data_IF_219508002606
#
_entry.id   IF_219508002606
#
_cell.length_a   1.000
_cell.length_b   1.000
_cell.length_c   1.000
_cell.angle_alpha   90.00
_cell.angle_beta   90.00
_cell.angle_gamma   90.00
#
_symmetry.space_group_name_H-M   'P 1'
#
loop_
_entity.id
_entity.type
_entity.pdbx_description
1 polymer ?
#
# COMPACT_ATOMS: atom_id res chain seq x y z
N UNK A 1 -10.78 -1.22 16.35
CA UNK A 1 -10.04 -0.32 15.10
C UNK A 1 -8.70 -0.60 16.01
N UNK A 2 -8.08 -1.37 15.06
CA UNK A 2 -6.60 -1.31 15.07
C UNK A 2 -5.65 -0.54 15.26
N UNK A 3 -4.56 -0.52 15.57
CA UNK A 3 -3.47 0.63 16.11
C UNK A 3 -3.12 1.15 14.54
N UNK A 4 -2.94 0.11 13.52
CA UNK A 4 -2.30 0.85 12.22
C UNK A 4 -3.72 1.60 11.53
N UNK A 5 -4.91 0.92 11.55
CA UNK A 5 -6.69 1.90 11.09
C UNK A 5 -6.39 2.81 12.00
N UNK A 6 -6.69 3.22 13.37
CA UNK A 6 -6.14 5.02 13.92
C UNK A 6 -4.58 5.54 13.24
N UNK A 7 -3.84 4.88 12.75
CA UNK A 7 -2.65 5.85 12.03
C UNK A 7 -3.13 5.97 10.70
N UNK A 8 -3.84 5.62 9.67
CA UNK A 8 -4.63 5.72 8.22
C UNK A 8 -5.66 6.93 8.79
N UNK A 9 -6.03 6.82 9.67
CA UNK A 9 -7.22 8.13 10.21
C UNK A 9 -6.70 9.13 10.25
N UNK A 10 -5.68 9.24 11.20
CA UNK A 10 -4.42 10.25 11.54
C UNK A 10 -3.85 10.88 10.48
N UNK A 11 -3.69 9.93 9.53
CA UNK A 11 -3.60 10.44 8.08
C UNK A 11 -4.31 11.16 7.25
N UNK A 12 -5.32 10.58 7.20
CA UNK A 12 -6.58 11.20 6.18
C UNK A 12 -6.67 12.42 6.84
N UNK A 13 -6.98 12.42 8.31
CA UNK A 13 -7.14 13.76 8.92
C UNK A 13 -5.85 15.09 8.71
N UNK A 14 -4.74 14.55 8.78
CA UNK A 14 -3.37 15.46 7.99
C UNK A 14 -4.05 15.82 6.96
N UNK A 15 -4.02 14.88 5.69
CA UNK A 15 -4.27 14.99 4.55
C UNK A 15 -5.21 16.11 4.29
N UNK A 16 -6.67 16.10 5.15
CA UNK A 16 -7.69 17.07 4.70
C UNK A 16 -7.35 18.27 5.63
N UNK A 17 -6.50 18.28 6.29
CA UNK A 17 -6.31 19.60 7.41
C UNK A 17 -5.58 20.65 6.33
N UNK A 18 -4.22 19.38 5.58
CA UNK A 18 -3.87 20.28 4.75
C UNK A 18 -4.28 21.18 3.42
N UNK A 19 -5.20 19.85 2.85
CA UNK A 19 -5.86 20.46 1.92
C UNK A 19 -6.82 21.84 2.01
N UNK A 20 -7.69 22.21 3.40
CA UNK A 20 -8.73 22.90 3.75
C UNK A 20 -7.59 23.96 3.99
N UNK A 21 -6.10 24.08 4.44
CA UNK A 21 -5.55 24.97 4.87
C UNK A 21 -4.70 25.67 3.84
N UNK A 22 -4.71 24.53 2.63
CA UNK A 22 -3.54 25.42 1.93
C UNK A 22 -4.79 24.91 0.52
N UNK A 23 -6.20 25.48 0.00
CA UNK A 23 -7.63 24.97 -1.23
C UNK A 23 -6.44 25.55 -2.25
N UNK A 24 -6.99 25.25 -3.55
CA UNK A 24 -6.63 25.78 -5.00
C UNK A 24 -7.48 26.57 -5.16
N UNK A 25 -6.79 27.96 -5.73
CA UNK A 25 -7.41 29.46 -6.12
C UNK A 25 -7.74 29.27 -7.50
N UNK A 26 -8.43 29.96 -8.28
CA UNK A 26 -8.92 30.44 -9.07
C UNK A 26 -8.07 31.43 -9.46
N UNK A 27 -7.30 32.23 -10.48
CA UNK A 27 -7.03 33.33 -11.06
C UNK A 27 -8.46 34.18 -11.07
N UNK A 28 -7.74 35.53 -11.41
CA UNK A 28 -9.23 36.66 -11.42
C UNK A 28 -8.74 37.38 -12.91
N UNK A 29 -8.97 36.95 -13.80
CA UNK A 29 -8.50 37.19 -15.16
C UNK A 29 -9.21 38.68 -15.54
N UNK A 30 -8.23 39.98 -15.83
CA UNK A 30 -8.57 41.38 -15.80
C UNK A 30 -9.31 41.22 -17.21
N UNK A 31 -9.52 40.69 -17.93
CA UNK A 31 -10.85 40.18 -19.22
C UNK A 31 -12.01 39.56 -18.74
N UNK A 32 -13.29 40.43 -18.96
CA UNK A 32 -14.37 39.70 -18.35
C UNK A 32 -14.62 39.09 -19.67
N UNK A 33 -14.65 38.30 -20.00
CA UNK A 33 -14.72 37.05 -21.04
C UNK A 33 -13.66 35.70 -21.05
N UNK A 34 -12.84 35.88 -20.38
CA UNK A 34 -11.70 34.97 -19.96
C UNK A 34 -11.94 33.83 -18.92
N UNK A 35 -12.10 32.72 -19.20
CA UNK A 35 -12.25 31.51 -18.56
C UNK A 35 -11.60 31.71 -17.25
N UNK A 36 -11.71 31.42 -15.82
CA UNK A 36 -11.10 31.33 -14.95
C UNK A 36 -10.54 30.30 -15.38
N UNK A 37 -9.17 30.14 -14.49
CA UNK A 37 -8.31 28.81 -14.58
C UNK A 37 -7.65 29.03 -13.28
N UNK A 38 -7.01 27.66 -12.14
CA UNK A 38 -5.87 27.49 -11.74
C UNK A 38 -5.12 28.53 -11.92
N UNK A 39 -4.76 29.34 -10.53
CA UNK A 39 -3.39 29.81 -10.24
C UNK A 39 -2.65 29.14 -9.24
N UNK A 40 -2.94 29.14 -8.23
CA UNK A 40 -1.97 28.18 -6.94
C UNK A 40 -2.66 28.04 -5.98
N UNK A 41 -2.05 27.86 -4.88
CA UNK A 41 -2.75 27.49 -3.41
C UNK A 41 -2.10 28.36 -2.66
N UNK A 42 -2.78 29.14 -1.75
CA UNK A 42 -2.71 29.73 -0.79
C UNK A 42 -2.48 29.28 0.68
N UNK A 43 -1.86 30.00 1.46
CA UNK A 43 -2.50 29.34 2.70
C UNK A 43 -4.18 29.94 2.90
N UNK A 44 -5.18 29.62 3.27
CA UNK A 44 -6.30 30.42 3.91
C UNK A 44 -6.52 31.12 4.02
N UNK A 45 -5.38 31.89 5.34
CA UNK A 45 -5.75 32.76 5.77
C UNK A 45 -4.83 33.95 5.12
N UNK A 46 -4.05 33.77 4.44
CA UNK A 46 -2.95 34.69 3.21
C UNK A 46 -3.23 35.13 2.16
N UNK A 47 -4.34 34.09 1.82
CA UNK A 47 -4.99 33.99 0.30
C UNK A 47 -5.20 35.87 0.04
N UNK A 48 -4.68 36.60 -1.14
CA UNK A 48 -5.22 37.58 -1.92
C UNK A 48 -6.60 38.02 -2.09
N UNK A 49 -6.66 38.92 -1.56
CA UNK A 49 -8.36 39.39 -1.69
C UNK A 49 -8.95 39.07 -2.54
N UNK A 50 -10.61 38.50 -2.59
CA UNK A 50 -11.25 38.57 -3.96
C UNK A 50 -10.52 37.60 -4.73
N UNK A 51 -9.96 36.10 -4.10
CA UNK A 51 -9.79 35.34 -4.59
C UNK A 51 -10.49 33.93 -4.22
N UNK A 52 -11.26 33.19 -5.36
CA UNK A 52 -11.85 32.20 -5.40
C UNK A 52 -11.42 31.15 -5.43
N UNK A 53 -12.07 29.97 -4.73
CA UNK A 53 -11.69 28.58 -4.50
C UNK A 53 -11.85 27.78 -5.44
N UNK A 54 -10.98 27.31 -5.99
CA UNK A 54 -11.38 26.02 -7.16
C UNK A 54 -12.14 24.68 -6.83
N UNK A 55 -13.65 24.66 -6.55
CA UNK A 55 -14.24 24.12 -6.19
C UNK A 55 -13.85 22.47 -6.41
N UNK A 56 -13.83 22.17 -7.69
CA UNK A 56 -13.97 21.18 -8.47
C UNK A 56 -12.42 20.76 -8.35
N UNK A 57 -11.45 21.05 -8.07
CA UNK A 57 -10.18 20.69 -8.06
C UNK A 57 -10.02 20.38 -6.67
N UNK A 58 -10.35 21.05 -5.73
CA UNK A 58 -10.38 20.85 -4.14
C UNK A 58 -10.76 19.25 -3.95
N UNK A 59 -12.74 18.99 -5.02
CA UNK A 59 -13.18 18.21 -4.60
C UNK A 59 -12.40 17.09 -5.24
N UNK A 60 -11.82 16.84 -6.25
CA UNK A 60 -11.12 15.61 -6.76
C UNK A 60 -9.56 15.40 -5.93
N UNK A 61 -9.09 16.27 -5.51
CA UNK A 61 -8.27 16.18 -4.79
C UNK A 61 -8.47 15.68 -2.82
N UNK A 62 -9.96 15.52 -2.21
CA UNK A 62 -10.39 15.11 -1.00
C UNK A 62 -11.24 13.72 -1.71
N UNK A 63 -11.49 13.41 -3.07
CA UNK A 63 -11.39 12.15 -3.74
C UNK A 63 -10.24 11.32 -3.69
N UNK A 64 -9.13 11.50 -3.51
CA UNK A 64 -7.97 11.61 -4.11
C UNK A 64 -7.70 10.65 -2.37
N UNK A 65 -7.63 11.59 -1.17
CA UNK A 65 -7.49 11.35 -0.32
C UNK A 65 -8.32 9.75 0.39
N UNK A 66 -9.90 10.38 -0.08
CA UNK A 66 -10.25 9.28 0.89
C UNK A 66 -10.17 7.95 -0.32
N UNK A 67 -9.92 7.62 -1.57
CA UNK A 67 -9.28 6.85 -2.17
C UNK A 67 -8.38 6.18 -1.46
N UNK A 68 -7.20 6.39 -0.96
CA UNK A 68 -6.05 6.39 -0.64
C UNK A 68 -6.51 6.02 0.67
N UNK A 69 -7.02 6.55 1.70
CA UNK A 69 -7.31 6.02 2.81
C UNK A 69 -8.47 4.84 2.78
N UNK A 70 -9.24 4.63 1.65
CA UNK A 70 -10.12 3.54 1.87
C UNK A 70 -9.54 2.27 1.30
N UNK A 71 -8.35 2.37 0.52
CA UNK A 71 -7.35 1.04 0.18
C UNK A 71 -6.46 1.23 1.24
N UNK A 72 -5.67 2.09 1.67
CA UNK A 72 -4.94 1.86 3.10
C UNK A 72 -6.13 1.15 4.36
N UNK A 73 -7.14 1.08 4.22
CA UNK A 73 -7.81 0.60 5.35
C UNK A 73 -8.10 -1.08 5.11
N UNK A 74 -8.71 -0.76 3.55
CA UNK A 74 -9.04 -2.04 2.88
C UNK A 74 -8.09 -2.84 3.14
N UNK A 75 -6.61 -2.88 2.73
CA UNK A 75 -5.56 -3.42 3.09
C UNK A 75 -5.12 -3.68 4.52
N UNK A 76 -5.84 -3.11 5.27
CA UNK A 76 -5.80 -3.66 6.93
C UNK A 76 -6.32 -4.38 7.30
N UNK A 77 -7.60 -4.91 6.58
CA UNK A 77 -8.58 -5.45 7.02
C UNK A 77 -8.64 -6.39 6.90
N UNK A 78 -9.28 -7.68 7.89
CA UNK A 78 -8.73 -8.99 7.56
C UNK A 78 -7.66 -9.32 8.41
N UNK A 79 -6.65 -8.89 9.23
CA UNK A 79 -5.77 -8.68 10.05
C UNK A 79 -5.49 -8.70 11.29
N UNK A 80 -7.04 -9.01 12.12
CA UNK A 80 -7.06 -9.03 13.31
C UNK A 80 -6.74 -10.33 14.22
N UNK A 81 -5.14 -10.44 14.94
CA UNK A 81 -4.92 -11.01 15.65
C UNK A 81 -3.61 -11.83 15.35
N UNK A 82 -3.14 -11.66 13.93
CA UNK A 82 -1.98 -11.51 14.06
C UNK A 82 -1.02 -10.34 13.76
N UNK A 83 -0.31 -10.36 15.04
CA UNK A 83 0.56 -9.20 15.19
C UNK A 83 1.35 -9.52 13.32
N UNK A 84 0.73 -8.44 12.98
CA UNK A 84 1.94 -8.11 11.72
C UNK A 84 3.06 -7.16 12.01
N UNK A 85 3.88 -8.20 12.24
CA UNK A 85 5.37 -7.65 12.92
C UNK A 85 5.77 -8.00 11.20
N UNK A 86 5.05 -6.59 10.93
CA UNK A 86 6.01 -6.23 9.26
C UNK A 86 7.64 -5.85 9.57
N UNK A 87 8.18 -7.01 9.00
CA UNK A 87 9.94 -6.47 8.97
C UNK A 87 10.14 -5.23 8.27
N UNK A 88 10.94 -4.61 8.68
CA UNK A 88 11.43 -2.60 8.49
C UNK A 88 11.78 -3.27 7.00
N UNK A 89 12.03 -4.22 6.15
CA UNK A 89 11.83 -4.57 5.11
C UNK A 89 10.97 -4.36 4.01
N UNK A 90 9.64 -4.92 5.16
CA UNK A 90 8.38 -5.21 4.46
C UNK A 90 7.70 -3.61 4.39
N UNK A 91 7.99 -3.23 5.48
CA UNK A 91 7.40 -2.11 5.81
C UNK A 91 7.48 -0.83 4.55
N UNK A 92 9.01 -0.68 4.41
CA UNK A 92 9.60 -0.17 3.19
C UNK A 92 9.08 -0.32 2.16
N UNK A 93 9.42 -1.71 1.72
CA UNK A 93 8.43 -1.89 0.40
C UNK A 93 7.27 -1.37 0.14
N UNK A 94 6.30 -1.90 1.18
CA UNK A 94 4.96 -1.06 0.86
C UNK A 94 4.78 0.13 0.83
N UNK A 95 5.75 0.73 1.74
CA UNK A 95 5.35 2.13 1.66
C UNK A 95 6.56 2.74 -0.04
N UNK A 96 7.29 2.38 -0.26
CA UNK A 96 7.70 2.39 -1.52
C UNK A 96 6.92 1.77 -2.54
N UNK A 97 6.11 0.68 -2.85
CA UNK A 97 4.87 0.50 -3.67
C UNK A 97 4.24 1.34 -3.87
N UNK A 98 3.35 2.20 -2.36
CA UNK A 98 2.47 3.21 -2.23
C UNK A 98 2.93 3.97 -2.87
N UNK A 99 4.18 4.25 -2.72
CA UNK A 99 4.81 5.91 -3.74
C UNK A 99 4.98 5.53 -4.77
N UNK A 100 5.23 4.82 -5.36
CA UNK A 100 5.48 4.50 -6.70
C UNK A 100 3.80 4.17 -7.39
N UNK A 101 3.25 3.68 -6.80
CA UNK A 101 1.55 3.93 -7.37
C UNK A 101 0.79 5.00 -6.81
N UNK A 102 1.42 6.03 -6.67
CA UNK A 102 0.48 7.27 -6.60
C UNK A 102 1.21 7.89 -7.91
N UNK A 103 2.77 8.14 -7.70
CA UNK A 103 3.68 8.70 -9.20
C UNK A 103 2.73 8.20 -10.10
N UNK A 104 2.92 6.66 -10.99
CA UNK A 104 2.08 6.51 -11.55
C UNK A 104 1.03 6.43 -12.41
N UNK A 105 -0.04 6.84 -10.69
CA UNK A 105 -0.73 7.27 -11.01
C UNK A 105 -0.92 9.35 -12.06
N UNK A 106 -0.36 10.01 -11.67
CA UNK A 106 0.08 11.39 -11.40
C UNK A 106 0.33 10.99 -12.71
N UNK A 107 1.24 10.49 -12.74
CA UNK A 107 1.55 10.47 -14.36
C UNK A 107 0.88 9.44 -16.14
N UNK A 108 -0.48 8.83 -15.09
CA UNK A 108 -1.02 8.57 -16.04
C UNK A 108 -1.92 9.37 -16.64
N UNK A 109 -2.61 10.34 -15.75
CA UNK A 109 -3.50 11.10 -15.67
C UNK A 109 -2.97 12.45 -15.55
N UNK A 110 -2.09 12.82 -16.11
CA UNK A 110 -0.82 14.34 -15.96
C UNK A 110 -2.12 15.48 -15.63
N UNK A 111 -1.86 16.36 -15.41
CA UNK A 111 -2.72 17.64 -15.56
C UNK A 111 -2.21 18.62 -16.62
N UNK A 112 -2.95 18.92 -17.98
CA UNK A 112 -2.78 19.06 -19.52
C UNK A 112 -2.82 20.69 -19.06
N UNK A 113 -2.97 21.54 -19.99
CA UNK A 113 -2.87 22.53 -20.77
C UNK A 113 -3.98 22.51 -21.39
N UNK A 114 -4.66 24.07 -21.48
CA UNK A 114 -5.64 24.01 -22.98
C UNK A 114 -4.60 24.06 -24.51
N UNK A 115 -5.81 23.55 -25.26
CA UNK A 115 -5.44 23.37 -26.33
C UNK A 115 -5.00 24.91 -27.17
N UNK A 116 -3.74 25.32 -27.79
CA UNK A 116 -3.57 26.46 -28.34
C UNK A 116 -4.66 26.55 -29.86
N UNK A 117 -4.69 25.71 -30.41
CA UNK A 117 -5.43 25.76 -31.86
C UNK A 117 -6.68 26.10 -31.75
N UNK A 118 -7.43 26.07 -30.53
CA UNK A 118 -8.91 26.27 -30.53
C UNK A 118 -9.73 27.21 -30.08
N UNK A 119 -8.52 28.28 -29.98
CA UNK A 119 -8.80 30.06 -28.85
C UNK A 119 -7.83 30.53 -29.41
N UNK A 120 -8.11 32.32 -30.04
CA UNK A 120 -7.38 32.94 -30.95
C UNK A 120 -6.74 33.27 -29.94
N UNK A 121 -6.68 33.56 -28.67
CA UNK A 121 -5.77 33.75 -27.33
C UNK A 121 -6.21 32.39 -26.33
N UNK A 122 -5.19 31.22 -26.54
CA UNK A 122 -5.39 30.21 -25.40
C UNK A 122 -5.37 31.00 -24.13
N UNK A 123 -6.05 30.28 -22.94
CA UNK A 123 -6.08 30.88 -21.59
C UNK A 123 -4.63 30.65 -20.97
N UNK A 124 -3.94 31.08 -20.63
CA UNK A 124 -3.06 30.77 -19.95
C UNK A 124 -3.15 29.64 -18.37
N UNK A 125 -3.40 28.45 -18.42
CA UNK A 125 -3.72 27.70 -17.22
C UNK A 125 -3.88 26.04 -17.51
N UNK A 126 -4.43 25.67 -16.63
CA UNK A 126 -5.23 24.12 -16.26
C UNK A 126 -6.49 24.16 -17.03
N UNK A 127 -6.54 22.98 -17.50
CA UNK A 127 -7.28 22.54 -18.09
C UNK A 127 -8.09 21.27 -17.68
N UNK A 128 -7.57 20.52 -17.38
CA UNK A 128 -7.90 19.05 -16.33
C UNK A 128 -6.94 17.74 -16.53
N UNK A 129 -7.55 16.81 -15.69
CA UNK A 129 -6.62 15.94 -15.99
C UNK A 129 -6.97 14.42 -17.26
N UNK A 130 -6.19 13.92 -18.01
CA UNK A 130 -6.21 13.37 -18.66
C UNK A 130 -5.70 12.05 -19.19
N UNK A 131 -6.00 11.41 -19.50
CA UNK A 131 -5.80 9.99 -19.59
C UNK A 131 -4.44 10.60 -20.10
N UNK A 132 -2.68 10.38 -20.20
CA UNK A 132 -2.08 10.35 -21.08
C UNK A 132 -1.76 8.97 -22.13
N UNK A 133 -1.97 8.37 -22.54
CA UNK A 133 -2.15 7.51 -23.55
C UNK A 133 -4.14 7.74 -24.90
N UNK A 134 -4.38 9.01 -23.97
CA UNK A 134 -5.42 8.93 -24.85
C UNK A 134 -5.09 10.24 -26.07
N UNK A 135 -6.29 10.45 -26.52
CA UNK A 135 -6.45 11.81 -27.67
C UNK A 135 -5.66 12.59 -27.99
N UNK A 136 -5.56 13.22 -25.81
CA UNK A 136 -4.84 14.30 -25.81
C UNK A 136 -3.31 14.58 -25.42
N UNK A 137 -2.98 13.39 -25.93
CA UNK A 137 -1.16 13.00 -25.94
C UNK A 137 -0.37 13.92 -26.05
N UNK A 138 -0.19 14.87 -27.57
CA UNK A 138 0.21 15.96 -27.63
C UNK A 138 0.28 17.44 -26.87
N UNK A 139 -0.42 17.60 -25.97
CA UNK A 139 -0.30 18.58 -24.91
C UNK A 139 0.09 18.42 -23.51
N UNK A 140 0.42 19.91 -23.44
CA UNK A 140 1.85 20.20 -22.44
C UNK A 140 1.49 19.87 -21.23
N UNK A 141 2.24 19.50 -20.35
CA UNK A 141 1.67 18.69 -18.67
C UNK A 141 1.69 20.33 -18.25
N UNK A 142 1.06 20.61 -17.58
CA UNK A 142 1.11 22.23 -16.58
C UNK A 142 2.08 22.16 -15.13
N UNK A 143 2.58 21.95 -15.67
CA UNK A 143 4.43 22.03 -14.67
C UNK A 143 3.98 22.38 -13.04
N UNK A 144 3.18 23.56 -12.83
CA UNK A 144 2.85 24.77 -11.50
C UNK A 144 2.37 23.15 -10.64
N UNK A 145 1.18 22.61 -11.53
CA UNK A 145 0.02 21.71 -10.94
C UNK A 145 1.10 20.31 -10.71
N UNK A 146 1.75 19.88 -11.55
CA UNK A 146 2.64 18.53 -11.75
C UNK A 146 3.68 18.59 -10.85
N UNK A 147 4.33 19.72 -10.32
CA UNK A 147 5.28 20.02 -8.97
C UNK A 147 4.06 19.75 -7.64
N UNK A 148 3.15 20.13 -7.58
CA UNK A 148 2.41 20.28 -6.57
C UNK A 148 2.12 18.73 -5.86
N UNK A 149 1.53 17.82 -7.16
CA UNK A 149 1.44 16.52 -6.54
C UNK A 149 2.16 15.96 -6.41
N UNK A 150 3.43 16.11 -6.72
CA UNK A 150 4.52 15.10 -6.57
C UNK A 150 5.01 16.06 -5.11
N UNK A 151 5.12 16.92 -4.66
CA UNK A 151 5.12 17.46 -3.24
C UNK A 151 4.35 17.11 -2.33
N UNK A 152 2.75 17.04 -3.03
CA UNK A 152 2.00 16.65 -1.90
C UNK A 152 2.18 14.87 -1.29
N UNK A 153 2.43 14.05 -2.62
CA UNK A 153 3.07 12.07 -2.75
C UNK A 153 4.38 12.50 -1.53
N UNK A 154 5.22 13.04 -1.69
CA UNK A 154 6.18 13.46 -0.78
C UNK A 154 5.94 13.88 0.54
N UNK A 155 5.32 14.37 0.82
CA UNK A 155 4.32 14.76 2.25
C UNK A 155 3.65 13.74 2.68
N UNK A 156 3.06 12.85 1.99
CA UNK A 156 2.39 11.21 2.07
C UNK A 156 2.91 10.59 2.59
N UNK A 157 4.36 10.57 1.56
CA UNK A 157 4.81 9.32 2.01
C UNK A 157 5.78 9.86 3.63
N UNK A 158 6.55 10.75 3.95
CA UNK A 158 6.98 11.30 5.38
C UNK A 158 6.08 11.13 5.88
N UNK A 159 4.76 11.80 6.07
CA UNK A 159 3.38 11.53 7.10
C UNK A 159 3.62 9.74 7.60
N UNK A 160 3.64 8.96 6.52
CA UNK A 160 3.42 7.67 6.56
C UNK A 160 4.58 6.89 7.29
N UNK A 161 5.69 7.54 6.86
CA UNK A 161 7.22 7.03 7.26
C UNK A 161 7.11 7.04 8.65
N UNK A 162 6.87 8.42 8.80
CA UNK A 162 6.75 9.17 10.56
C UNK A 162 5.94 8.56 11.27
N UNK A 163 4.65 7.88 10.79
CA UNK A 163 3.65 7.29 11.91
C UNK A 163 4.23 6.34 12.14
N UNK A 164 4.51 5.21 10.79
CA UNK A 164 5.24 3.87 10.90
C UNK A 164 6.16 3.65 12.12
N UNK A 165 7.25 5.57 11.71
CA UNK A 165 7.94 5.30 12.84
C UNK A 165 8.01 5.21 14.45
N UNK A 166 7.00 6.30 14.65
CA UNK A 166 6.96 6.59 15.82
C UNK A 166 5.61 5.12 16.38
N UNK A 167 5.11 4.47 15.18
CA UNK A 167 3.93 2.70 15.86
C UNK A 167 5.70 1.96 16.05
N UNK A 168 6.69 1.80 15.64
CA UNK A 168 7.66 1.07 15.55
C UNK A 168 8.32 1.01 16.83
N UNK A 169 8.72 2.51 17.61
CA UNK A 169 8.96 2.64 18.76
C UNK A 169 8.24 2.06 20.21
N UNK A 170 6.65 2.24 20.19
CA UNK A 170 5.88 1.71 20.95
C UNK A 170 5.81 0.15 20.93
N UNK A 171 6.17 -0.56 19.63
CA UNK A 171 6.20 -1.98 19.67
C UNK A 171 7.24 -2.61 20.75
N UNK A 172 8.66 -1.81 20.36
CA UNK A 172 10.07 -1.99 20.57
C UNK A 172 10.00 -1.86 22.28
N UNK A 173 9.45 -1.13 22.67
CA UNK A 173 9.23 -1.29 24.24
C UNK A 173 8.09 -2.12 24.93
N UNK A 174 6.94 -2.46 24.11
CA UNK A 174 6.06 -3.65 24.84
C UNK A 174 6.92 -4.70 24.79
N UNK A 175 7.83 -5.58 23.59
CA UNK A 175 8.35 -6.71 23.55
C UNK A 175 9.28 -6.36 24.38
N UNK A 176 10.54 -5.37 24.63
CA UNK A 176 11.12 -5.53 25.95
C UNK A 176 10.49 -5.41 27.36
N UNK A 177 9.26 -5.47 27.67
CA UNK A 177 8.55 -5.71 28.75
C UNK A 177 8.31 -7.05 28.92
N UNK A 178 7.96 -7.55 27.78
CA UNK A 178 7.76 -8.71 27.83
C UNK A 178 8.81 -9.63 27.92
N UNK A 179 10.19 -9.29 27.52
CA UNK A 179 11.31 -10.17 27.56
C UNK A 179 11.42 -9.37 29.18
N UNK A 180 11.80 -8.41 29.22
CA UNK A 180 11.62 -8.43 30.74
C UNK A 180 10.97 -9.07 31.67
N UNK A 181 9.87 -9.66 31.49
CA UNK A 181 8.89 -10.43 32.41
C UNK A 181 8.89 -11.69 32.04
N UNK A 182 9.16 -12.46 31.13
CA UNK A 182 9.94 -13.72 30.94
C UNK A 182 11.18 -14.08 31.62
N UNK A 183 12.37 -13.30 31.69
CA UNK A 183 13.36 -13.53 32.53
C UNK A 183 12.96 -13.54 34.15
N UNK A 184 12.01 -12.93 34.79
CA UNK A 184 11.50 -12.87 36.17
C UNK A 184 10.76 -14.32 36.44
N UNK A 185 10.40 -14.80 35.43
CA UNK A 185 9.10 -16.41 35.26
C UNK A 185 10.62 -17.62 35.27
N UNK A 186 9.84 -18.37 36.42
CA UNK A 186 10.57 -19.51 36.86
C UNK A 186 11.36 -20.30 35.17
N UNK A 187 12.14 -21.11 35.22
CA UNK A 187 12.97 -21.64 34.16
C UNK A 187 11.90 -22.59 33.82
N UNK A 188 10.98 -23.43 34.18
CA UNK A 188 9.65 -24.26 33.82
C UNK A 188 8.76 -23.45 32.66
N UNK A 189 8.11 -22.57 33.27
CA UNK A 189 7.26 -21.62 32.37
C UNK A 189 7.94 -20.97 31.08
N UNK A 190 9.13 -20.85 31.19
CA UNK A 190 9.85 -19.82 30.36
C UNK A 190 9.94 -20.74 29.15
N UNK A 191 10.38 -22.10 28.91
CA UNK A 191 10.85 -23.20 28.26
C UNK A 191 9.37 -23.25 27.55
N UNK A 192 8.10 -23.53 28.28
CA UNK A 192 6.77 -23.73 27.73
C UNK A 192 6.52 -22.40 26.54
N UNK A 193 6.96 -21.48 27.50
CA UNK A 193 6.32 -20.40 26.23
C UNK A 193 7.25 -20.19 25.19
N UNK A 194 8.43 -20.35 25.13
CA UNK A 194 9.58 -19.97 24.02
C UNK A 194 9.19 -21.31 23.14
N UNK A 195 8.70 -22.66 23.42
CA UNK A 195 8.34 -23.88 22.48
C UNK A 195 6.81 -23.38 21.78
N UNK A 196 5.76 -22.72 22.65
CA UNK A 196 4.92 -22.29 22.07
C UNK A 196 4.81 -20.83 20.65
N UNK A 197 6.18 -20.50 21.07
CA UNK A 197 6.39 -19.27 20.55
C UNK A 197 6.92 -19.40 19.14
N UNK A 198 7.55 -20.59 19.31
CA UNK A 198 8.13 -21.00 18.21
C UNK A 198 7.47 -22.55 17.19
N UNK A 199 6.58 -23.14 17.55
CA UNK A 199 5.50 -23.39 16.89
C UNK A 199 4.40 -22.89 16.42
N UNK A 200 4.31 -21.27 16.74
CA UNK A 200 3.48 -20.29 16.03
C UNK A 200 4.48 -19.47 15.64
N UNK A 201 5.91 -19.04 15.24
CA UNK A 201 6.27 -18.46 14.52
C UNK A 201 6.88 -19.51 13.46
N UNK A 202 6.90 -21.02 13.49
CA UNK A 202 6.99 -22.01 12.33
C UNK A 202 5.78 -22.89 12.03
N UNK A 203 4.11 -22.46 12.04
CA UNK A 203 3.71 -23.23 11.70
C UNK A 203 4.32 -24.66 11.16
N UNK A 204 4.66 -25.90 11.40
CA UNK A 204 4.45 -26.66 10.48
C UNK A 204 3.85 -27.01 9.51
N UNK A 205 4.50 -26.78 8.65
CA UNK A 205 3.47 -26.60 6.84
C UNK A 205 2.24 -27.44 6.97
N UNK A 206 0.90 -27.31 7.07
CA UNK A 206 0.15 -28.08 7.67
C UNK A 206 0.24 -28.75 6.43
N UNK A 207 -0.27 -30.42 6.84
CA UNK A 207 0.29 -31.48 6.13
C UNK A 207 -0.13 -31.29 4.50
N UNK A 208 0.39 -30.71 3.59
CA UNK A 208 -0.02 -31.02 2.12
C UNK A 208 -0.41 -32.52 2.10
N UNK A 209 -1.92 -32.00 1.92
CA UNK A 209 -2.29 -33.38 1.63
C UNK A 209 -2.10 -33.47 0.26
N UNK A 210 -1.07 -34.37 0.02
CA UNK A 210 -0.83 -34.69 -1.47
C UNK A 210 -1.79 -36.21 -1.89
N UNK A 211 -2.84 -35.46 -2.28
CA UNK A 211 -3.43 -36.31 -2.99
C UNK A 211 -2.96 -37.02 -4.02
N UNK A 212 -2.02 -38.75 -3.59
CA UNK A 212 -1.65 -39.39 -4.69
C UNK A 212 0.11 -39.69 -4.74
N UNK A 213 0.58 -39.62 -3.54
CA UNK A 213 1.90 -40.47 -3.61
C UNK A 213 2.41 -40.56 -2.09
N UNK A 214 1.47 -41.38 -1.44
CA UNK A 214 2.05 -41.92 -0.43
C UNK A 214 3.34 -43.13 -0.86
N UNK A 215 4.53 -42.99 0.15
CA UNK A 215 4.97 -44.02 -0.08
C UNK A 215 4.52 -45.46 -0.21
N UNK A 216 5.03 -46.14 -1.53
CA UNK A 216 4.53 -47.47 -2.27
C UNK A 216 3.92 -48.35 -1.25
N UNK A 217 2.66 -48.27 -0.53
CA UNK A 217 2.67 -49.76 0.35
C UNK A 217 2.73 -50.92 0.14
N UNK A 218 3.21 -51.41 -1.73
CA UNK A 218 3.90 -52.40 -1.83
C UNK A 218 5.05 -53.30 -1.58
N UNK A 219 5.45 -52.06 -1.28
CA UNK A 219 6.93 -52.53 -0.87
C UNK A 219 7.49 -52.72 0.57
N UNK A 220 6.84 -52.74 1.57
CA UNK A 220 6.87 -53.15 3.01
C UNK A 220 5.96 -54.40 3.32
N UNK A 221 6.95 -55.20 4.44
CA UNK A 221 6.15 -56.52 4.56
C UNK A 221 5.58 -56.29 5.41
N UNK A 222 4.25 -56.73 5.81
CA UNK A 222 3.20 -56.54 6.40
C UNK A 222 3.70 -57.47 8.04
N UNK A 223 3.99 -56.60 9.09
CA UNK A 223 4.38 -57.52 10.25
C UNK A 223 3.01 -58.25 11.01
N UNK A 224 1.67 -58.24 10.45
CA UNK A 224 0.90 -59.25 11.08
C UNK A 224 0.84 -60.47 9.38
N UNK A 225 1.56 -60.43 8.55
CA UNK A 225 1.30 -61.51 7.83
C UNK A 225 2.30 -62.67 7.99
N UNK A 226 2.23 -63.94 8.41
CA UNK A 226 2.98 -64.60 8.98
C UNK A 226 3.50 -66.45 7.58
N UNK A 227 3.00 -65.78 6.21
CA UNK A 227 3.05 -66.84 5.42
C UNK A 227 4.45 -66.62 4.37
N UNK A 228 4.66 -66.85 3.85
CA UNK A 228 6.07 -66.90 2.76
C UNK A 228 5.58 -65.72 1.82
N UNK A 229 5.92 -64.85 1.64
CA UNK A 229 6.08 -64.04 0.46
C UNK A 229 5.67 -63.69 -0.95
N UNK A 230 4.31 -64.06 -1.31
CA UNK A 230 4.23 -64.63 -2.77
C UNK A 230 4.53 -63.23 -3.82
N UNK A 231 5.25 -61.68 -3.19
CA UNK A 231 5.31 -60.76 -3.73
C UNK A 231 6.68 -60.55 -4.54
N UNK A 232 7.33 -61.49 -5.17
CA UNK A 232 8.63 -61.20 -5.75
C UNK A 232 8.47 -61.29 -6.86
N UNK A 233 8.03 -60.38 -7.47
CA UNK A 233 7.51 -60.17 -9.21
C UNK A 233 8.46 -58.69 -9.25
N UNK A 234 9.71 -59.01 -10.19
CA UNK A 234 10.12 -57.71 -10.69
C UNK A 234 9.08 -56.92 -12.12
N UNK A 235 8.73 -55.37 -11.00
CA UNK A 235 8.23 -54.90 -12.22
C UNK A 235 8.50 -54.38 -14.15
N UNK A 236 7.50 -55.26 -14.69
CA UNK A 236 8.25 -54.92 -16.47
C UNK A 236 8.27 -53.70 -16.48
N UNK A 237 7.11 -52.46 -15.91
CA UNK A 237 7.67 -51.25 -16.27
C UNK A 237 9.23 -50.50 -16.10
N UNK A 238 9.91 -50.83 -15.61
CA UNK A 238 11.46 -50.77 -15.08
C UNK A 238 12.15 -51.58 -16.40
N UNK A 239 12.06 -52.09 -17.27
CA UNK A 239 12.52 -52.84 -18.07
C UNK A 239 13.40 -52.33 -19.05
N UNK A 240 14.82 -51.03 -19.40
CA UNK A 240 14.89 -50.18 -20.35
C UNK A 240 14.58 -51.34 -21.71
N UNK A 241 14.51 -50.94 -22.87
CA UNK A 241 14.67 -51.58 -24.06
C UNK A 241 16.23 -51.80 -24.21
N UNK A 242 15.79 -52.98 -25.27
CA UNK A 242 17.22 -53.59 -25.64
C UNK A 242 17.59 -52.74 -26.90
N UNK A 243 18.45 -52.03 -26.95
CA UNK A 243 19.34 -51.36 -28.17
C UNK A 243 18.28 -51.77 -29.66
#
# INVERSE_FOLDING_TARGET
MNRHQKAVAVMAALNLLLLLLFPPFLDNPIQRSAFRSFESFYFVLMAPPGRVIHQELLTIEMFFVFINVLAAWLALNGKDGAEIRLSESAALRGLALFGAANVALVFLFPPFQPYPSMVRVPPEGFDGFYFVFGDKRHRAFFAPFLYLEMILITINLLIAWLIFGLLRGTVSQADQHVIEELHQLPPEKANVIVHTIEEVAHPQPAAQHVLGRKEERRKRQDPRYRGPERRKGVDRRHEKPKA
#
